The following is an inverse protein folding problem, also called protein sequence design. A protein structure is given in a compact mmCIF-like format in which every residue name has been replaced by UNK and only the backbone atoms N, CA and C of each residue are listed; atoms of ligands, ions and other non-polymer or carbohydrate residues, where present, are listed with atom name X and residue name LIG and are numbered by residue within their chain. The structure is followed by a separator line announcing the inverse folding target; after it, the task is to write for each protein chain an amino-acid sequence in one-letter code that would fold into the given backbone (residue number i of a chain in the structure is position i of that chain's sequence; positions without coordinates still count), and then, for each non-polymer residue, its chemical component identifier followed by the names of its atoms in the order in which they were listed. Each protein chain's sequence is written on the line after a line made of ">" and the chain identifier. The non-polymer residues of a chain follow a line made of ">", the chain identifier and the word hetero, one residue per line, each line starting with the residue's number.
data_IF_776472348228
#
_entry.id   IF_776472348228
#
_cell.length_a   1.000
_cell.length_b   1.000
_cell.length_c   1.000
_cell.angle_alpha   90.00
_cell.angle_beta   90.00
_cell.angle_gamma   90.00
#
_symmetry.space_group_name_H-M   'P 1'
#
loop_
_entity.id
_entity.type
_entity.pdbx_description
1 polymer ?
#
# COMPACT_ATOMS: atom_id res chain seq x y z
N UNK A 1 -20.19 23.11 -7.42
CA UNK A 1 -19.10 22.52 -6.58
C UNK A 1 -18.45 20.94 -6.89
N UNK A 2 -17.50 20.86 -7.27
CA UNK A 2 -16.79 19.35 -7.02
C UNK A 2 -16.60 18.56 -5.57
N UNK A 3 -17.27 17.51 -5.61
CA UNK A 3 -17.26 16.55 -4.67
C UNK A 3 -16.03 15.45 -5.05
N UNK A 4 -15.05 15.70 -5.30
CA UNK A 4 -13.91 15.24 -5.49
C UNK A 4 -13.26 15.15 -4.47
N UNK A 5 -12.49 14.20 -3.65
CA UNK A 5 -11.95 14.22 -2.44
C UNK A 5 -10.08 14.48 -2.81
N UNK A 6 -10.05 15.51 -1.87
CA UNK A 6 -8.66 15.96 -1.64
C UNK A 6 -7.66 14.82 -2.11
N UNK A 7 -6.63 15.20 -3.31
CA UNK A 7 -5.74 14.11 -3.22
C UNK A 7 -4.67 13.97 -1.94
N UNK A 8 -4.17 12.35 -1.74
CA UNK A 8 -3.78 12.35 -0.42
C UNK A 8 -2.51 11.44 -1.02
N UNK A 9 -1.49 11.47 -0.17
CA UNK A 9 -0.30 10.24 -0.60
C UNK A 9 -0.28 9.07 0.04
N UNK A 10 -0.69 7.90 -0.38
CA UNK A 10 -1.48 6.39 0.06
C UNK A 10 0.17 6.22 0.39
N UNK A 11 0.81 5.04 1.21
CA UNK A 11 1.74 4.33 0.88
C UNK A 11 1.96 3.02 1.27
N UNK A 12 1.95 1.90 0.53
CA UNK A 12 1.85 0.67 0.91
C UNK A 12 3.29 0.09 1.37
N UNK A 13 3.40 -0.30 2.87
CA UNK A 13 4.70 -0.82 2.79
C UNK A 13 4.52 -2.94 2.05
N UNK A 14 5.16 -3.61 2.03
CA UNK A 14 5.66 -4.66 1.18
C UNK A 14 5.56 -5.56 1.64
N UNK A 15 6.65 -6.16 2.80
CA UNK A 15 6.38 -7.35 3.34
C UNK A 15 5.23 -7.80 4.23
N UNK A 16 4.77 -8.33 4.31
CA UNK A 16 3.82 -8.95 4.80
C UNK A 16 2.44 -8.34 5.20
N UNK A 17 2.56 -6.84 4.46
CA UNK A 17 1.36 -5.80 3.50
C UNK A 17 0.77 -6.35 2.34
N UNK A 18 1.81 -6.37 1.62
CA UNK A 18 1.19 -6.31 0.16
C UNK A 18 2.26 -7.54 -0.64
N UNK A 19 2.92 -8.50 -0.05
CA UNK A 19 3.07 -9.91 -0.40
C UNK A 19 3.72 -10.88 0.84
N UNK A 20 3.53 -12.02 0.64
CA UNK A 20 4.30 -12.79 1.28
C UNK A 20 5.39 -13.52 0.52
N UNK A 21 6.79 -13.06 1.26
CA UNK A 21 7.90 -13.99 0.09
C UNK A 21 8.92 -14.65 1.31
N UNK A 22 9.29 -15.64 0.43
CA UNK A 22 10.48 -16.82 1.04
C UNK A 22 10.94 -17.34 -0.13
N UNK A 23 12.03 -18.39 -0.06
CA UNK A 23 12.90 -18.72 -0.57
C UNK A 23 12.15 -19.40 -1.90
N UNK A 24 11.35 -19.89 -1.57
CA UNK A 24 10.43 -20.67 -2.90
C UNK A 24 8.60 -19.55 -3.49
N UNK A 25 9.10 -18.55 -3.28
CA UNK A 25 7.45 -18.06 -3.57
C UNK A 25 7.50 -16.53 -3.40
N UNK A 26 6.90 -15.82 -4.44
CA UNK A 26 6.76 -14.40 -4.05
C UNK A 26 5.11 -14.10 -4.02
N UNK A 27 4.45 -14.24 -3.58
CA UNK A 27 2.89 -14.24 -3.38
C UNK A 27 2.38 -12.76 -2.93
N UNK A 28 1.61 -12.16 -3.88
CA UNK A 28 0.80 -11.21 -3.76
C UNK A 28 -0.53 -11.07 -3.23
N UNK A 29 -0.71 -10.16 -1.97
CA UNK A 29 -1.47 -10.52 -0.84
C UNK A 29 -3.12 -9.91 -1.92
N UNK A 30 -4.55 -10.75 -1.95
CA UNK A 30 -5.36 -10.23 -2.73
C UNK A 30 -6.02 -9.20 -2.61
N UNK A 31 -6.36 -8.90 -3.62
CA UNK A 31 -7.29 -7.27 -3.76
C UNK A 31 -6.23 -6.19 -3.72
N UNK A 32 -4.64 -5.96 -4.02
CA UNK A 32 -3.88 -5.49 -4.50
C UNK A 32 -4.03 -4.60 -5.78
N UNK A 33 -4.27 -5.28 -6.76
CA UNK A 33 -4.57 -4.33 -7.94
C UNK A 33 -5.60 -3.66 -7.80
N UNK A 34 -7.14 -4.66 -7.14
CA UNK A 34 -8.03 -3.65 -7.34
C UNK A 34 -8.04 -2.56 -6.62
N UNK A 35 -7.32 -2.87 -5.30
CA UNK A 35 -7.58 -1.66 -4.32
C UNK A 35 -6.70 0.08 -4.87
N UNK A 36 -5.57 -0.62 -5.38
CA UNK A 36 -4.79 0.39 -6.13
C UNK A 36 -5.63 0.98 -7.19
N UNK A 37 -6.18 0.14 -8.16
CA UNK A 37 -6.80 1.05 -8.81
C UNK A 37 -7.90 1.58 -8.46
N UNK A 38 -9.05 1.40 -7.44
CA UNK A 38 -10.02 1.94 -6.99
C UNK A 38 -9.16 3.47 -6.52
N UNK A 39 -7.93 3.56 -6.07
CA UNK A 39 -7.15 4.47 -4.86
C UNK A 39 -6.95 5.66 -6.36
N UNK A 40 -6.40 5.25 -7.23
CA UNK A 40 -5.66 5.74 -8.85
C UNK A 40 -7.26 6.23 -9.48
N UNK A 41 -7.97 5.98 -9.46
CA UNK A 41 -9.16 6.49 -10.05
C UNK A 41 -10.19 7.39 -9.67
N UNK A 42 -9.47 7.31 -8.14
CA UNK A 42 -10.42 8.94 -7.34
C UNK A 42 -9.14 9.93 -7.30
N UNK A 43 -7.75 9.62 -8.25
CA UNK A 43 -7.60 10.78 -7.68
C UNK A 43 -6.02 10.72 -6.99
N UNK A 44 -5.93 9.76 -6.75
CA UNK A 44 -4.79 9.65 -5.43
C UNK A 44 -3.63 9.39 -5.78
N UNK A 45 -2.38 9.47 -4.87
CA UNK A 45 -1.31 8.98 -5.27
C UNK A 45 -0.91 7.79 -4.76
N UNK A 46 0.00 6.95 -5.30
CA UNK A 46 -0.10 5.51 -4.41
C UNK A 46 1.78 4.94 -4.64
N UNK A 47 1.89 5.07 -3.77
CA UNK A 47 3.42 4.90 -3.37
C UNK A 47 3.79 3.57 -2.84
N UNK A 48 4.84 2.76 -2.71
CA UNK A 48 5.10 2.02 -2.21
C UNK A 48 6.83 2.00 -1.53
N UNK A 49 6.86 1.52 -0.30
CA UNK A 49 8.31 1.59 0.45
C UNK A 49 8.49 0.75 1.51
N UNK A 50 9.88 0.60 1.76
CA UNK A 50 10.45 -0.75 2.40
C UNK A 50 11.37 -0.11 2.88
N UNK A 51 11.94 -1.30 4.13
CA UNK A 51 13.26 -0.63 4.61
C UNK A 51 13.93 -1.43 4.17
N UNK A 52 13.68 -2.96 3.28
CA UNK A 52 14.46 -3.68 2.35
C UNK A 52 14.96 -2.64 1.16
N UNK A 53 14.13 -1.12 0.64
CA UNK A 53 15.31 -0.39 0.33
C UNK A 53 14.51 -0.15 -1.22
N UNK A 54 14.91 1.12 -2.15
CA UNK A 54 13.94 1.09 -3.13
C UNK A 54 13.95 -0.04 -4.32
N UNK A 55 15.50 -0.53 -4.43
CA UNK A 55 15.52 -1.37 -5.67
C UNK A 55 14.84 -2.69 -5.41
N UNK A 56 14.70 -3.15 -4.12
CA UNK A 56 13.40 -3.86 -3.62
C UNK A 56 12.52 -3.58 -3.62
N UNK A 57 11.91 -2.77 -3.69
CA UNK A 57 10.43 -2.12 -4.42
C UNK A 57 9.91 -2.30 -5.42
N UNK A 58 11.09 -1.72 -6.27
CA UNK A 58 10.88 -1.47 -7.83
C UNK A 58 10.74 -3.13 -8.51
N UNK A 59 11.35 -4.44 -7.99
CA UNK A 59 11.60 -5.27 -8.38
C UNK A 59 10.39 -6.12 -7.44
N UNK A 60 9.33 -5.83 -6.86
CA UNK A 60 8.13 -6.39 -6.28
C UNK A 60 6.88 -5.71 -6.91
N UNK A 61 7.13 -4.49 -7.60
CA UNK A 61 6.09 -4.04 -7.87
C UNK A 61 6.25 -3.90 -9.36
N UNK A 62 7.29 -4.65 -10.06
CA UNK A 62 7.19 -5.35 -11.52
C UNK A 62 6.89 -6.38 -11.51
N UNK A 63 7.67 -7.03 -10.80
CA UNK A 63 7.24 -8.94 -10.49
C UNK A 63 5.60 -9.15 -10.38
N UNK A 64 4.97 -8.10 -9.88
CA UNK A 64 3.32 -8.16 -9.77
C UNK A 64 2.42 -7.24 -10.58
N UNK A 65 3.61 -6.64 -11.82
CA UNK A 65 2.60 -6.46 -12.60
C UNK A 65 1.87 -4.76 -11.90
N UNK A 66 2.30 -4.25 -11.42
CA UNK A 66 1.75 -2.95 -10.73
C UNK A 66 2.06 -1.90 -11.07
N UNK A 67 3.15 -1.79 -11.51
CA UNK A 67 4.07 -0.85 -12.31
C UNK A 67 3.32 0.40 -12.96
N UNK A 68 1.98 0.13 -13.53
CA UNK A 68 1.16 1.17 -14.08
C UNK A 68 0.02 1.82 -13.24
N UNK A 69 0.39 1.21 -11.70
CA UNK A 69 -0.73 1.83 -10.21
C UNK A 69 0.15 2.40 -9.28
N UNK A 70 1.51 2.09 -9.59
CA UNK A 70 1.98 3.02 -8.42
C UNK A 70 2.78 4.06 -8.86
N UNK A 71 2.70 5.48 -8.55
CA UNK A 71 3.41 6.48 -8.76
C UNK A 71 4.71 6.99 -8.25
N UNK A 72 5.56 5.58 -7.38
CA UNK A 72 6.81 5.55 -6.63
C UNK A 72 7.21 4.64 -5.92
N UNK A 73 8.58 4.74 -5.68
CA UNK A 73 9.44 3.52 -4.81
C UNK A 73 10.06 4.20 -4.20
N UNK A 74 10.11 3.85 -2.62
CA UNK A 74 11.04 4.35 -1.80
C UNK A 74 11.31 3.80 -0.90
N UNK A 75 13.02 4.15 -0.36
CA UNK A 75 13.23 3.34 1.03
C UNK A 75 12.17 4.06 2.12
N UNK A 76 12.00 3.15 3.08
CA UNK A 76 11.27 3.61 4.43
C UNK A 76 12.17 4.86 5.14
N UNK A 77 12.53 5.93 4.67
CA UNK A 77 12.75 6.65 5.41
C UNK A 77 11.99 7.83 5.57
N UNK A 78 12.17 8.54 7.13
CA UNK A 78 11.13 9.53 7.97
C UNK A 78 11.10 10.60 7.48
N UNK A 79 12.27 11.13 6.47
CA UNK A 79 12.57 12.26 5.39
C UNK A 79 11.75 12.00 4.13
N UNK A 80 11.21 10.89 3.94
CA UNK A 80 10.64 10.70 2.40
C UNK A 80 9.87 12.21 1.58
N UNK A 81 9.84 12.05 0.85
CA UNK A 81 8.99 13.23 0.18
C UNK A 81 8.70 12.54 -1.77
N UNK A 82 7.34 12.59 -1.91
CA UNK A 82 6.25 13.13 -0.87
C UNK A 82 6.54 12.30 0.12
N UNK A 83 5.37 13.45 1.23
CA UNK A 83 5.34 12.58 2.76
C UNK A 83 3.97 11.88 2.93
N UNK A 84 4.01 10.65 3.47
CA UNK A 84 2.60 10.09 3.64
C UNK A 84 1.13 10.36 4.24
N UNK A 85 0.67 10.66 3.79
CA UNK A 85 -1.02 10.90 4.19
C UNK A 85 -1.49 9.99 5.01
N UNK A 86 -1.36 8.55 4.42
CA UNK A 86 -2.19 7.30 5.00
C UNK A 86 -1.36 6.65 4.64
N UNK A 87 -0.78 5.58 5.64
CA UNK A 87 0.12 4.53 4.97
C UNK A 87 -0.97 2.93 5.58
N UNK A 88 -0.45 1.87 5.07
CA UNK A 88 -1.36 0.23 5.48
C UNK A 88 0.27 0.09 5.34
N UNK A 89 0.29 -0.68 6.61
CA UNK A 89 1.62 -1.32 7.18
C UNK A 89 1.05 -2.26 7.81
N UNK A 90 1.74 -3.20 8.59
CA UNK A 90 1.71 -4.61 9.32
C UNK A 90 1.75 -4.09 10.68
N UNK A 91 3.04 -2.92 11.02
CA UNK A 91 3.76 -2.47 11.86
C UNK A 91 2.64 -1.31 12.28
N UNK A 92 1.68 -1.90 13.72
CA UNK A 92 0.83 -0.52 14.38
C UNK A 92 1.70 0.62 14.61
N UNK A 93 2.89 0.10 14.94
CA UNK A 93 3.65 1.98 15.74
C UNK A 93 3.67 2.92 14.23
N UNK A 94 3.75 2.00 13.55
CA UNK A 94 4.15 3.18 12.10
C UNK A 94 3.11 3.77 11.66
N UNK A 95 2.23 2.73 11.55
CA UNK A 95 0.53 3.28 11.42
C UNK A 95 -0.13 4.75 12.58
N UNK A 96 0.14 4.44 13.84
CA UNK A 96 0.14 5.25 14.83
C UNK A 96 0.65 6.55 14.63
N UNK A 97 2.22 6.49 14.02
CA UNK A 97 3.15 7.76 13.77
C UNK A 97 2.70 8.44 12.60
N UNK A 98 2.28 7.65 11.64
CA UNK A 98 2.10 8.62 10.31
C UNK A 98 0.84 8.80 10.12
N UNK A 99 -0.39 7.78 10.91
CA UNK A 99 -2.25 7.57 10.28
C UNK A 99 -2.02 6.97 9.12
N UNK A 100 -2.81 5.71 9.13
CA UNK A 100 -3.47 4.89 8.26
C UNK A 100 -4.20 3.52 8.75
N UNK A 101 -4.04 2.69 8.17
CA UNK A 101 -4.45 1.33 8.42
C UNK A 101 -3.29 0.31 9.09
N UNK A 102 -3.82 -0.48 10.09
CA UNK A 102 -2.47 -1.69 10.31
C UNK A 102 -3.75 -2.82 9.79
N UNK A 103 -3.02 -3.31 9.08
CA UNK A 103 -3.21 -4.63 8.37
C UNK A 103 -2.43 -5.84 9.12
N UNK A 104 -3.35 -6.98 9.15
CA UNK A 104 -2.59 -8.42 9.86
C UNK A 104 -1.68 -8.97 8.80
N UNK A 105 -0.69 -9.57 9.51
CA UNK A 105 1.09 -10.01 8.77
C UNK A 105 0.28 -10.84 7.68
N UNK A 106 0.52 -10.82 6.00
CA UNK A 106 0.43 -11.79 5.12
C UNK A 106 1.21 -12.49 5.13
N UNK A 107 0.67 -13.92 5.50
CA UNK A 107 2.16 -14.76 6.29
C UNK A 107 1.97 -15.99 5.59
N UNK A 108 0.77 -16.62 4.73
CA UNK A 108 0.54 -17.47 3.63
C UNK A 108 -0.38 -17.36 3.05
N UNK A 109 -0.56 -17.82 1.71
CA UNK A 109 -1.43 -18.22 0.88
C UNK A 109 -2.79 -18.28 0.95
N UNK A 110 -3.55 -17.15 1.37
CA UNK A 110 -5.16 -17.24 1.61
C UNK A 110 -5.97 -16.15 0.80
N UNK A 111 -6.83 -16.80 -0.13
CA UNK A 111 -7.23 -16.12 -1.07
C UNK A 111 -8.95 -15.57 -0.91
N UNK A 112 -9.05 -15.74 0.70
CA UNK A 112 -10.20 -15.17 0.95
C UNK A 112 -9.74 -13.83 1.99
N UNK A 113 -7.99 -13.65 2.03
CA UNK A 113 -7.71 -12.60 2.84
C UNK A 113 -8.70 -11.46 1.92
N UNK A 114 -9.12 -10.32 2.59
CA UNK A 114 -9.51 -8.46 2.49
C UNK A 114 -8.81 -7.69 3.42
N UNK A 115 -7.82 -7.92 3.87
CA UNK A 115 -7.14 -6.99 4.81
C UNK A 115 -6.89 -5.52 4.10
N UNK A 116 -6.36 -5.96 2.41
CA UNK A 116 -6.37 -4.70 1.38
C UNK A 116 -7.36 -3.96 1.77
N UNK A 117 -8.71 -4.64 1.08
CA UNK A 117 -10.11 -4.05 0.99
C UNK A 117 -10.77 -3.60 2.21
N UNK A 118 -10.39 -4.07 3.62
CA UNK A 118 -10.56 -3.68 4.46
C UNK A 118 -9.59 -1.99 4.87
N UNK A 119 -8.69 -1.89 4.46
CA UNK A 119 -7.53 -0.61 4.26
C UNK A 119 -8.61 0.46 3.29
N UNK A 120 -9.17 -0.14 2.26
CA UNK A 120 -10.04 0.74 1.46
C UNK A 120 -11.25 1.25 2.05
N UNK A 121 -11.88 0.75 2.35
CA UNK A 121 -12.79 0.53 3.47
C UNK A 121 -12.64 2.00 4.40
N UNK A 122 -11.76 1.64 5.09
CA UNK A 122 -11.46 3.33 5.80
C UNK A 122 -10.87 4.14 5.35
N UNK A 123 -10.44 4.36 3.82
CA UNK A 123 -10.16 4.94 3.54
C UNK A 123 -11.46 6.25 2.89
N UNK A 124 -12.20 5.33 2.25
CA UNK A 124 -13.82 5.95 2.48
C UNK A 124 -14.32 6.10 3.70
N UNK A 125 -14.53 5.68 4.71
CA UNK A 125 -15.16 6.10 5.75
C UNK A 125 -14.50 7.44 6.26
N UNK A 126 -12.68 7.97 6.22
CA UNK A 126 -12.20 9.03 6.32
C UNK A 126 -12.48 10.20 5.19
N UNK A 127 -13.32 9.79 4.08
CA UNK A 127 -13.86 11.11 3.01
C UNK A 127 -12.86 10.70 1.86
N UNK A 128 -11.96 10.15 1.65
CA UNK A 128 -10.90 10.04 0.38
C UNK A 128 -11.65 9.45 -0.66
N UNK A 129 -12.91 8.99 -0.72
CA UNK A 129 -13.22 7.86 -1.60
C UNK A 129 -14.85 8.29 -1.89
#
# INVERSE_FOLDING_TARGET
>A
MSNTPVTINIFFDVDHTLVYANQHANLLRPGAHAVMETLKAAGHNVYVWSAGGEDYVKKTVAMHGLGHLVDGCFDKDPRVQPFPDFIIDDDWYLVEKYGGHCVSQYKAANDDDRELHDALLRIAELGHL
#
